data_IF_620436925895
#
_entry.id   IF_620436925895
#
_cell.length_a   1.000
_cell.length_b   1.000
_cell.length_c   1.000
_cell.angle_alpha   90.00
_cell.angle_beta   90.00
_cell.angle_gamma   90.00
#
_symmetry.space_group_name_H-M   'P 1'
#
loop_
_entity.id
_entity.type
_entity.pdbx_description
1 polymer ?
#
# COMPACT_ATOMS: atom_id res chain seq x y z
N UNK A 1 -1.40 34.14 19.16
CA UNK A 1 -0.99 32.94 18.85
C UNK A 1 -2.15 32.05 18.96
N UNK A 2 -2.21 31.80 20.35
CA UNK A 2 -3.10 30.33 21.16
C UNK A 2 -4.35 30.47 19.66
N UNK A 3 -5.08 31.30 19.69
CA UNK A 3 -6.51 31.17 18.49
C UNK A 3 -5.94 30.89 16.77
N UNK A 4 -4.58 30.91 16.53
CA UNK A 4 -4.17 30.42 15.48
C UNK A 4 -3.53 29.17 15.75
N UNK A 5 -2.49 28.68 16.35
CA UNK A 5 -1.90 27.41 16.55
C UNK A 5 -2.79 25.90 17.32
N UNK A 6 -3.61 26.71 18.05
CA UNK A 6 -4.19 25.73 18.89
C UNK A 6 -6.30 25.22 18.28
N UNK A 7 -6.29 24.15 18.27
CA UNK A 7 -5.93 23.19 18.29
C UNK A 7 -5.28 22.76 17.58
N UNK A 8 -4.62 21.78 17.48
CA UNK A 8 -3.71 20.62 16.59
C UNK A 8 -3.94 20.09 16.16
N UNK A 9 -3.87 20.22 14.42
CA UNK A 9 -4.57 19.70 13.58
C UNK A 9 -4.36 18.14 12.86
N UNK A 10 -3.51 17.44 13.80
CA UNK A 10 -2.99 16.04 13.65
C UNK A 10 -1.75 16.06 14.89
N UNK A 11 -2.15 14.78 15.87
CA UNK A 11 -1.03 14.51 16.66
C UNK A 11 -0.91 13.09 16.70
N UNK A 12 -0.01 12.37 16.47
CA UNK A 12 0.37 11.36 16.39
C UNK A 12 1.79 10.79 17.87
N UNK A 13 0.91 9.66 18.40
CA UNK A 13 1.94 9.32 19.20
C UNK A 13 1.77 7.58 19.75
N UNK A 14 2.73 7.21 20.30
CA UNK A 14 2.19 5.68 21.16
C UNK A 14 1.50 5.85 22.10
N UNK A 15 0.57 4.61 21.98
CA UNK A 15 -0.70 4.45 22.90
C UNK A 15 -0.06 4.80 24.76
N UNK A 16 1.02 4.27 24.70
CA UNK A 16 1.35 4.45 26.06
C UNK A 16 1.11 5.70 26.58
N UNK A 17 0.79 6.61 25.59
CA UNK A 17 0.36 8.19 26.13
C UNK A 17 -0.76 8.08 26.73
N UNK A 18 -1.76 7.48 26.74
CA UNK A 18 -3.50 7.72 26.53
C UNK A 18 -3.55 8.52 28.23
N UNK A 19 -3.12 7.52 29.26
CA UNK A 19 -3.33 7.55 30.52
C UNK A 19 -2.45 9.00 30.99
N UNK A 20 -1.13 9.35 30.80
CA UNK A 20 -0.54 10.09 31.42
C UNK A 20 -0.36 11.48 30.41
N UNK A 21 0.12 11.87 29.42
CA UNK A 21 0.45 12.46 28.39
C UNK A 21 -1.02 13.39 27.74
N UNK A 22 -1.50 12.28 27.36
CA UNK A 22 -2.87 12.49 26.84
C UNK A 22 -4.16 13.48 27.99
N UNK A 23 -3.98 12.61 28.66
CA UNK A 23 -4.76 13.04 29.86
C UNK A 23 -4.43 14.36 30.45
N UNK A 24 -3.47 14.39 30.71
CA UNK A 24 -2.93 16.14 31.08
C UNK A 24 -2.72 17.03 30.31
N UNK A 25 -2.79 16.94 28.64
CA UNK A 25 -3.01 17.70 27.57
C UNK A 25 -4.28 17.98 27.84
N UNK A 26 -5.52 17.43 27.57
CA UNK A 26 -6.98 17.45 27.40
C UNK A 26 -6.95 18.15 29.49
N UNK A 27 -6.71 17.88 30.12
CA UNK A 27 -7.21 18.84 31.26
C UNK A 27 -6.44 20.14 31.20
N UNK A 28 -4.80 20.35 31.10
CA UNK A 28 -4.88 21.96 30.94
C UNK A 28 -5.45 22.32 30.04
N UNK A 29 -5.73 22.19 28.89
CA UNK A 29 -6.40 22.71 27.81
C UNK A 29 -7.53 22.95 28.02
N UNK A 30 -8.55 22.47 28.98
CA UNK A 30 -9.76 22.87 29.35
C UNK A 30 -9.41 23.79 30.37
N UNK A 31 -8.53 23.49 31.74
CA UNK A 31 -8.44 24.92 32.42
C UNK A 31 -7.84 26.38 31.91
N UNK A 32 -7.42 26.09 30.72
CA UNK A 32 -7.19 27.32 30.26
C UNK A 32 -7.85 27.98 29.42
N UNK A 33 -8.64 26.84 29.07
CA UNK A 33 -9.98 27.72 29.07
C UNK A 33 -10.84 28.04 29.66
N UNK A 34 -10.84 27.45 30.77
CA UNK A 34 -12.07 28.06 31.63
C UNK A 34 -12.03 29.54 32.08
N UNK A 35 -10.21 29.38 32.32
CA UNK A 35 -9.80 30.65 32.96
C UNK A 35 -9.30 31.68 31.72
N UNK A 36 -9.95 31.48 30.39
CA UNK A 36 -10.13 32.57 29.25
C UNK A 36 -8.66 32.88 28.53
N UNK A 37 -7.59 31.77 28.63
CA UNK A 37 -6.73 32.09 27.91
C UNK A 37 -6.36 31.50 26.81
N UNK A 38 -7.64 30.57 26.38
CA UNK A 38 -7.61 29.87 25.00
C UNK A 38 -9.31 29.55 25.14
N UNK A 39 -9.29 29.52 23.55
CA UNK A 39 -10.87 29.30 23.34
C UNK A 39 -11.35 27.98 22.37
N UNK A 40 -10.66 26.79 22.52
CA UNK A 40 -10.60 25.48 21.90
C UNK A 40 -10.83 24.85 23.29
N UNK A 41 -12.04 23.38 22.94
CA UNK A 41 -12.30 22.39 24.06
C UNK A 41 -11.40 21.20 23.90
N UNK A 42 -10.36 21.03 22.84
CA UNK A 42 -9.43 20.06 22.86
C UNK A 42 -8.40 20.03 22.31
N UNK A 43 -7.36 19.83 22.45
CA UNK A 43 -6.04 19.86 22.35
C UNK A 43 -5.49 19.52 20.59
N UNK A 44 -6.10 18.79 20.26
CA UNK A 44 -5.92 18.05 19.17
C UNK A 44 -7.47 17.88 18.31
N UNK A 45 -7.15 18.16 17.17
CA UNK A 45 -8.39 18.15 16.30
C UNK A 45 -8.09 16.21 15.65
N UNK A 46 -7.53 16.24 15.58
CA UNK A 46 -7.30 14.57 14.99
C UNK A 46 -5.86 13.77 16.02
N UNK A 47 -6.42 12.79 16.57
CA UNK A 47 -5.45 11.96 17.73
C UNK A 47 -5.16 10.78 16.59
N UNK A 48 -3.73 10.31 16.24
CA UNK A 48 -3.94 8.90 15.77
C UNK A 48 -3.01 8.33 16.92
N UNK A 49 -3.59 7.71 17.55
CA UNK A 49 -2.71 6.55 18.67
C UNK A 49 -2.14 5.51 17.90
N UNK A 50 -0.87 5.80 17.66
CA UNK A 50 -0.24 4.02 17.29
C UNK A 50 0.78 3.22 18.21
N UNK A 51 0.08 1.71 17.02
CA UNK A 51 0.55 0.46 17.39
C UNK A 51 1.63 0.10 18.31
N UNK A 52 2.49 -0.60 18.81
CA UNK A 52 3.64 -0.86 19.56
C UNK A 52 4.41 -1.90 18.16
N UNK A 53 5.96 -1.15 18.01
CA UNK A 53 6.74 -2.29 17.44
C UNK A 53 7.07 -3.23 18.75
N UNK A 54 6.92 -4.82 18.23
CA UNK A 54 7.25 -5.77 18.58
C UNK A 54 8.56 -6.48 18.11
N UNK A 55 8.91 -7.41 18.89
CA UNK A 55 10.18 -8.13 18.00
C UNK A 55 10.13 -9.32 19.26
N UNK A 56 10.54 -10.27 18.31
CA UNK A 56 11.26 -11.80 19.21
C UNK A 56 11.90 -11.20 20.16
N UNK A 57 11.85 -12.21 21.77
CA UNK A 57 13.01 -12.08 22.85
C UNK A 57 13.40 -13.35 23.28
N UNK A 58 15.01 -13.03 23.14
CA UNK A 58 15.76 -13.83 24.01
C UNK A 58 16.72 -13.95 25.04
N UNK A 59 16.77 -15.07 25.68
CA UNK A 59 17.37 -14.27 26.93
C UNK A 59 18.11 -15.82 27.54
N UNK A 60 19.17 -16.15 28.27
CA UNK A 60 19.33 -16.89 29.11
C UNK A 60 19.19 -17.06 30.37
N UNK A 61 19.00 -18.11 31.32
CA UNK A 61 19.01 -17.82 32.65
C UNK A 61 20.82 -18.10 33.34
N UNK A 62 20.78 -16.64 34.13
CA UNK A 62 22.29 -16.75 34.73
C UNK A 62 21.89 -17.11 36.30
N UNK A 63 23.36 -17.71 36.82
CA UNK A 63 23.62 -17.84 38.35
C UNK A 63 22.79 -17.71 39.25
N UNK A 64 22.30 -16.24 39.25
CA UNK A 64 20.92 -15.73 39.82
C UNK A 64 19.98 -16.06 40.37
N UNK A 65 19.42 -16.69 38.95
CA UNK A 65 18.15 -16.68 38.22
C UNK A 65 16.98 -15.81 38.20
N UNK A 66 17.96 -14.86 37.29
CA UNK A 66 17.68 -14.03 36.71
C UNK A 66 17.58 -14.39 35.13
N UNK A 67 17.12 -13.42 34.18
CA UNK A 67 17.24 -13.36 32.59
C UNK A 67 18.43 -12.67 32.38
N UNK A 68 19.17 -12.69 31.03
CA UNK A 68 20.32 -12.26 30.53
C UNK A 68 19.46 -12.07 29.46
N UNK A 69 19.00 -10.72 28.65
CA UNK A 69 18.57 -10.76 27.60
C UNK A 69 19.53 -10.39 26.61
N UNK A 70 19.56 -11.26 25.19
CA UNK A 70 20.25 -11.13 24.38
C UNK A 70 19.66 -10.56 23.18
N UNK A 71 20.59 -9.86 22.09
CA UNK A 71 19.69 -9.17 21.53
C UNK A 71 19.32 -9.88 20.13
N UNK A 72 18.54 -9.71 19.33
CA UNK A 72 17.92 -10.98 18.32
C UNK A 72 18.19 -10.73 17.07
N UNK A 73 19.70 -10.11 17.11
CA UNK A 73 21.33 -9.84 15.69
C UNK A 73 22.38 -10.74 15.95
N UNK A 74 22.60 -11.13 17.50
CA UNK A 74 23.71 -12.39 17.76
C UNK A 74 22.70 -13.72 17.76
N UNK A 75 21.65 -13.71 17.66
CA UNK A 75 20.95 -15.03 17.76
C UNK A 75 21.05 -15.85 16.41
N UNK A 76 21.31 -17.18 16.34
CA UNK A 76 20.85 -18.39 15.27
C UNK A 76 19.42 -18.67 15.74
N UNK A 77 18.61 -18.57 14.31
CA UNK A 77 17.51 -19.86 14.73
C UNK A 77 17.91 -20.59 13.98
N UNK A 78 16.80 -22.28 13.89
CA UNK A 78 16.87 -22.95 13.31
C UNK A 78 15.23 -23.13 13.19
N UNK A 79 14.76 -23.35 11.94
CA UNK A 79 13.54 -23.89 11.37
C UNK A 79 13.34 -24.79 11.16
N UNK A 80 11.79 -25.02 11.48
CA UNK A 80 11.11 -26.50 11.01
C UNK A 80 10.66 -26.59 9.29
N UNK A 81 10.26 -27.53 8.79
CA UNK A 81 9.39 -27.63 7.39
C UNK A 81 8.47 -26.54 7.00
N UNK A 82 7.76 -25.93 8.06
CA UNK A 82 6.75 -25.11 8.01
C UNK A 82 7.14 -23.67 8.56
N UNK A 83 8.58 -23.29 8.43
CA UNK A 83 9.13 -22.02 9.01
C UNK A 83 9.08 -21.93 10.33
N UNK A 84 8.72 -22.32 11.66
CA UNK A 84 8.46 -21.84 12.84
C UNK A 84 9.86 -21.98 13.43
N UNK A 85 10.33 -20.94 14.19
CA UNK A 85 12.10 -21.26 15.17
C UNK A 85 11.32 -22.65 15.61
N UNK A 86 12.19 -23.79 16.17
CA UNK A 86 11.94 -24.97 16.78
C UNK A 86 13.80 -24.50 18.10
N UNK A 87 14.57 -23.71 17.36
CA UNK A 87 15.95 -23.27 18.01
C UNK A 87 16.36 -22.40 17.84
N UNK A 88 16.96 -22.03 19.08
CA UNK A 88 17.82 -20.74 19.05
C UNK A 88 19.15 -20.80 19.96
N UNK A 89 20.37 -20.31 19.04
CA UNK A 89 21.68 -20.41 19.68
C UNK A 89 22.23 -18.91 19.44
N UNK A 90 23.31 -18.95 20.73
CA UNK A 90 23.97 -17.50 20.21
C UNK A 90 25.27 -17.50 19.69
N UNK A 91 25.06 -16.50 18.50
CA UNK A 91 26.45 -16.30 17.50
C UNK A 91 27.64 -16.72 18.51
N UNK A 92 28.01 -16.49 19.27
CA UNK A 92 29.57 -16.22 19.75
C UNK A 92 29.88 -16.99 20.31
N UNK A 93 29.17 -18.17 20.85
CA UNK A 93 29.72 -19.30 21.64
C UNK A 93 28.66 -20.33 21.33
N UNK A 94 27.85 -20.54 20.56
CA UNK A 94 26.77 -21.66 20.02
C UNK A 94 25.86 -23.02 20.76
N UNK A 95 25.76 -21.82 21.83
CA UNK A 95 25.33 -22.25 23.17
C UNK A 95 23.68 -21.98 23.01
N UNK A 96 22.65 -22.86 23.12
CA UNK A 96 20.93 -22.28 23.57
C UNK A 96 20.48 -20.71 24.09
N UNK A 97 19.79 -20.59 23.76
CA UNK A 97 19.33 -19.52 24.00
C UNK A 97 17.85 -19.84 24.24
N UNK A 98 16.44 -19.11 25.00
CA UNK A 98 15.70 -19.62 25.47
C UNK A 98 14.88 -18.32 24.55
N UNK A 99 14.16 -19.12 23.61
CA UNK A 99 12.47 -18.33 22.41
C UNK A 99 11.51 -17.72 23.70
N UNK A 100 11.40 -16.35 24.36
CA UNK A 100 10.69 -15.99 25.25
C UNK A 100 9.60 -15.65 24.47
N UNK A 101 8.93 -15.41 23.11
CA UNK A 101 8.23 -14.96 22.21
C UNK A 101 8.37 -13.16 22.01
N UNK A 102 7.17 -12.55 21.58
CA UNK A 102 7.22 -11.32 20.50
C UNK A 102 6.18 -10.55 21.94
N UNK A 103 7.49 -9.39 21.71
CA UNK A 103 7.32 -8.57 23.08
C UNK A 103 7.39 -6.88 22.64
N UNK A 104 7.31 -6.25 23.12
CA UNK A 104 7.48 -4.62 22.67
C UNK A 104 9.18 -4.28 22.86
N UNK A 105 9.46 -3.53 21.70
CA UNK A 105 10.88 -3.58 21.81
C UNK A 105 11.24 -2.34 22.96
N UNK A 106 12.37 -2.97 23.59
CA UNK A 106 12.71 -2.35 25.02
C UNK A 106 14.13 -2.54 25.00
N UNK A 107 15.05 -1.27 25.88
CA UNK A 107 16.18 -1.47 26.38
C UNK A 107 16.24 -2.63 27.60
N UNK A 108 15.14 -2.85 28.34
CA UNK A 108 15.12 -3.81 29.52
C UNK A 108 15.39 -5.17 28.55
N UNK A 109 15.01 -5.59 27.49
CA UNK A 109 14.35 -6.42 26.92
C UNK A 109 15.80 -6.96 25.75
N UNK A 110 16.36 -5.87 25.61
CA UNK A 110 17.33 -6.17 24.40
C UNK A 110 17.24 -6.53 22.87
N UNK A 111 15.56 -6.36 22.91
CA UNK A 111 15.02 -6.59 21.34
C UNK A 111 15.30 -5.71 20.82
N UNK A 112 15.42 -3.88 21.09
CA UNK A 112 15.46 -3.38 19.45
C UNK A 112 16.67 -3.58 18.69
N UNK A 113 16.24 -2.56 17.66
CA UNK A 113 16.87 -2.59 16.32
C UNK A 113 17.46 -1.19 16.37
N UNK A 114 18.79 -0.90 16.04
CA UNK A 114 19.87 -0.29 16.32
C UNK A 114 19.12 0.92 14.53
N UNK A 115 18.46 1.95 14.60
CA UNK A 115 17.93 2.66 13.75
C UNK A 115 19.04 2.81 12.73
N UNK A 116 20.50 3.07 13.25
CA UNK A 116 21.58 4.01 12.26
C UNK A 116 22.36 2.58 11.78
N UNK A 117 22.23 1.23 12.37
CA UNK A 117 22.84 0.33 11.25
C UNK A 117 21.73 -0.18 10.22
N UNK A 118 20.71 -0.19 10.35
CA UNK A 118 19.25 -0.05 9.74
C UNK A 118 19.93 0.97 8.24
N UNK A 119 20.09 2.07 8.69
CA UNK A 119 19.79 2.85 7.83
C UNK A 119 20.80 2.98 6.79
N UNK A 120 22.12 2.52 7.98
CA UNK A 120 23.70 2.07 7.04
C UNK A 120 23.40 1.27 5.91
N UNK A 121 23.07 0.03 6.26
CA UNK A 121 22.62 -0.99 5.65
C UNK A 121 21.70 -0.68 4.33
N UNK A 122 20.76 -0.38 4.50
CA UNK A 122 19.44 -0.35 3.37
C UNK A 122 19.18 0.89 3.33
N UNK A 123 19.63 2.30 3.53
CA UNK A 123 18.97 3.29 3.64
C UNK A 123 17.96 3.77 4.05
N UNK A 124 17.67 5.01 4.43
CA UNK A 124 16.10 5.73 5.18
C UNK A 124 15.02 5.68 4.51
N UNK A 125 15.07 5.28 3.23
CA UNK A 125 13.82 5.25 2.84
C UNK A 125 13.39 3.83 2.83
N UNK A 126 14.34 3.09 3.04
CA UNK A 126 13.89 1.41 3.05
C UNK A 126 13.30 0.96 4.45
N UNK A 127 13.96 2.06 5.61
CA UNK A 127 13.06 1.77 6.83
C UNK A 127 11.98 2.59 6.68
N UNK A 128 11.69 3.53 6.31
CA UNK A 128 10.52 4.48 6.26
C UNK A 128 9.34 3.48 5.66
N UNK A 129 9.93 2.85 4.48
CA UNK A 129 9.07 1.78 3.37
C UNK A 129 8.33 0.72 4.47
N UNK A 130 9.62 0.31 5.05
CA UNK A 130 8.89 -0.92 5.86
C UNK A 130 7.87 -0.41 6.98
N UNK A 131 7.69 0.53 7.89
CA UNK A 131 7.53 0.96 9.05
C UNK A 131 6.17 1.44 8.47
N UNK A 132 5.83 2.20 7.21
CA UNK A 132 4.56 2.58 6.59
C UNK A 132 3.61 1.48 6.17
N UNK A 133 4.59 0.48 5.98
CA UNK A 133 3.94 -0.74 4.82
C UNK A 133 3.60 -2.07 5.56
N UNK A 134 4.50 -2.41 6.96
CA UNK A 134 4.25 -3.15 7.16
C UNK A 134 2.54 -3.59 8.00
N UNK A 135 2.15 -2.96 8.68
CA UNK A 135 0.70 -2.53 9.77
C UNK A 135 0.27 -1.54 9.15
N UNK A 136 -0.77 -1.43 9.57
CA UNK A 136 -1.89 -0.15 9.73
C UNK A 136 -1.26 0.52 10.83
N UNK A 137 -0.91 1.86 10.95
CA UNK A 137 -0.45 2.63 12.14
C UNK A 137 -1.10 2.55 13.43
N UNK A 138 -2.33 2.10 13.67
CA UNK A 138 -3.22 1.71 14.55
C UNK A 138 -2.38 0.20 15.34
N UNK A 139 -2.34 -0.56 14.33
CA UNK A 139 -1.83 -1.70 14.55
C UNK A 139 0.04 -2.43 15.15
N UNK A 140 -0.10 -2.83 16.21
CA UNK A 140 1.43 -3.33 16.43
C UNK A 140 1.88 -3.96 15.22
N UNK A 141 3.44 -3.22 14.96
CA UNK A 141 4.15 -3.67 13.89
C UNK A 141 4.86 -4.92 14.64
N UNK A 142 5.29 -5.88 14.08
CA UNK A 142 5.60 -7.45 14.23
C UNK A 142 7.43 -7.17 13.38
N UNK A 143 8.20 -6.55 13.96
CA UNK A 143 9.82 -6.69 13.09
C UNK A 143 10.31 -7.92 12.30
N UNK A 144 10.47 -7.35 11.23
CA UNK A 144 10.42 -8.55 10.31
C UNK A 144 12.03 -8.00 9.33
N UNK A 145 13.42 -8.65 9.71
CA UNK A 145 14.46 -8.28 8.25
C UNK A 145 14.17 -8.87 7.00
N UNK A 146 12.94 -9.58 7.01
CA UNK A 146 12.62 -10.17 5.54
C UNK A 146 11.74 -9.02 4.91
N UNK A 147 10.97 -8.42 5.85
CA UNK A 147 9.97 -7.74 5.35
C UNK A 147 11.02 -6.26 5.09
N UNK A 148 12.41 -5.87 5.87
CA UNK A 148 13.07 -4.83 5.20
C UNK A 148 13.62 -4.96 3.85
N UNK A 149 13.99 -6.25 3.68
CA UNK A 149 14.75 -6.70 2.48
C UNK A 149 13.68 -6.81 1.51
N UNK A 150 12.74 -6.67 2.10
CA UNK A 150 11.57 -6.76 0.41
C UNK A 150 11.20 -5.13 0.06
N UNK A 151 11.01 -4.35 1.43
CA UNK A 151 10.77 -3.00 1.23
C UNK A 151 12.04 -2.37 0.13
N UNK A 152 13.36 -2.74 0.39
CA UNK A 152 14.85 -2.64 0.04
C UNK A 152 14.80 -2.61 -1.88
N UNK A 153 14.31 -4.52 -1.71
CA UNK A 153 13.91 -4.95 -3.20
C UNK A 153 12.44 -4.11 -4.15
N UNK A 154 11.86 -3.71 -3.41
CA UNK A 154 11.11 -2.60 -3.85
C UNK A 154 11.38 -1.28 -4.58
N UNK A 155 12.00 -0.51 -3.59
CA UNK A 155 12.93 0.59 -4.03
C UNK A 155 13.62 0.70 -4.88
N UNK A 156 14.52 -1.10 -5.15
CA UNK A 156 15.36 -1.13 -6.68
C UNK A 156 14.92 -1.23 -7.35
N UNK A 157 13.29 -2.09 -7.47
CA UNK A 157 12.84 -2.34 -8.31
C UNK A 157 11.78 -0.97 -9.26
N UNK A 158 11.35 -0.13 -8.27
CA UNK A 158 10.82 1.46 -8.54
C UNK A 158 12.74 1.91 -9.40
N UNK A 159 13.63 2.20 -8.97
CA UNK A 159 14.92 2.80 -9.29
C UNK A 159 14.86 1.89 -11.06
N UNK A 160 15.36 0.86 -11.06
CA UNK A 160 15.04 0.10 -12.35
C UNK A 160 14.52 0.56 -13.58
N UNK A 161 12.70 0.34 -12.82
CA UNK A 161 11.72 0.60 -13.93
C UNK A 161 12.17 2.64 -14.35
N UNK A 162 12.38 3.31 -13.48
CA UNK A 162 12.23 4.57 -14.27
C UNK A 162 14.02 4.57 -15.02
N UNK A 163 14.66 3.92 -14.13
CA UNK A 163 15.84 3.69 -15.46
C UNK A 163 15.86 3.23 -16.57
N UNK A 164 15.23 2.04 -17.05
CA UNK A 164 14.98 1.27 -17.62
C UNK A 164 13.91 1.93 -19.06
N UNK A 165 12.94 3.01 -18.45
CA UNK A 165 12.16 4.22 -19.17
C UNK A 165 12.90 5.47 -19.62
N UNK A 166 13.74 5.66 -18.81
CA UNK A 166 15.14 6.64 -19.03
C UNK A 166 15.99 6.35 -20.65
N UNK A 167 16.56 4.83 -20.35
CA UNK A 167 17.37 4.20 -21.30
C UNK A 167 16.98 4.07 -22.63
N UNK A 168 15.39 4.22 -22.77
CA UNK A 168 14.72 4.10 -24.28
C UNK A 168 14.89 5.29 -24.93
N UNK A 169 14.78 6.25 -23.87
CA UNK A 169 15.18 7.50 -24.67
C UNK A 169 14.44 8.87 -24.01
N UNK A 170 14.81 9.81 -24.06
CA UNK A 170 14.58 11.44 -23.04
C UNK A 170 13.45 11.12 -22.40
N UNK A 171 12.99 11.64 -21.15
CA UNK A 171 11.36 11.76 -20.87
C UNK A 171 10.93 12.28 -21.96
N UNK A 172 9.67 12.62 -21.81
CA UNK A 172 8.47 13.07 -22.64
C UNK A 172 7.16 13.52 -21.83
N UNK A 173 6.51 14.19 -22.37
CA UNK A 173 5.74 14.97 -21.82
C UNK A 173 4.86 13.70 -20.95
N UNK A 174 4.37 13.74 -20.22
CA UNK A 174 2.91 13.02 -19.67
C UNK A 174 1.57 13.21 -20.33
N UNK A 175 1.26 12.00 -20.46
CA UNK A 175 0.35 11.86 -21.15
C UNK A 175 -1.06 12.57 -20.65
N UNK A 176 -1.77 13.70 -21.83
CA UNK A 176 -2.24 14.59 -21.14
C UNK A 176 -3.50 14.82 -22.54
N UNK A 177 -5.15 13.87 -22.51
CA UNK A 177 -6.25 14.56 -23.19
C UNK A 177 -6.66 13.21 -23.57
N UNK A 178 -7.70 13.40 -24.62
CA UNK A 178 -8.83 12.42 -25.04
C UNK A 178 -7.90 10.76 -24.91
N UNK A 179 -8.80 9.71 -24.17
CA UNK A 179 -8.27 8.60 -24.50
C UNK A 179 -8.90 7.92 -25.81
N UNK A 180 -9.97 8.71 -27.04
CA UNK A 180 -9.88 7.50 -27.92
C UNK A 180 -8.90 7.27 -29.01
N UNK A 181 -7.77 7.41 -29.07
CA UNK A 181 -6.62 6.86 -30.06
C UNK A 181 -5.70 5.49 -29.17
N UNK A 182 -6.17 5.83 -28.13
CA UNK A 182 -5.14 4.45 -27.11
C UNK A 182 -5.84 3.66 -27.13
N UNK A 183 -4.93 2.58 -27.35
CA UNK A 183 -5.12 1.10 -27.43
C UNK A 183 -5.49 0.58 -25.79
N UNK A 184 -6.45 -0.82 -26.02
CA UNK A 184 -7.00 -0.86 -25.09
C UNK A 184 -6.41 -1.16 -23.37
N UNK A 185 -5.20 -1.30 -23.67
CA UNK A 185 -4.11 -1.75 -22.52
C UNK A 185 -3.88 -0.87 -22.53
N UNK A 186 -3.19 0.32 -22.95
CA UNK A 186 -3.04 1.49 -22.64
C UNK A 186 -4.04 2.59 -22.14
N UNK A 187 -5.31 2.26 -21.99
CA UNK A 187 -6.14 2.69 -21.39
C UNK A 187 -6.74 1.72 -20.07
N UNK A 188 -6.47 0.92 -19.76
CA UNK A 188 -6.69 -0.01 -18.89
C UNK A 188 -5.07 -0.03 -18.07
N UNK A 189 -4.16 0.68 -18.33
CA UNK A 189 -3.08 0.97 -17.56
C UNK A 189 -3.55 2.60 -16.84
N UNK A 190 -4.17 3.35 -17.89
CA UNK A 190 -4.58 4.44 -17.44
C UNK A 190 -6.02 4.62 -16.31
N UNK A 191 -6.61 3.52 -16.48
CA UNK A 191 -7.96 3.61 -15.08
C UNK A 191 -7.41 2.72 -14.15
N UNK A 192 -6.28 2.13 -14.11
CA UNK A 192 -5.17 1.40 -13.25
C UNK A 192 -4.80 2.74 -12.19
N UNK A 193 -3.82 3.80 -12.99
CA UNK A 193 -3.41 4.63 -12.72
C UNK A 193 -4.34 5.62 -11.78
N UNK A 194 -5.16 6.15 -12.68
CA UNK A 194 -6.31 6.80 -12.02
C UNK A 194 -7.14 7.03 -10.80
N UNK A 195 -7.60 5.32 -11.06
CA UNK A 195 -7.89 4.56 -9.78
C UNK A 195 -6.72 4.56 -8.60
N UNK A 196 -6.02 4.42 -8.99
CA UNK A 196 -5.05 4.56 -7.36
C UNK A 196 -4.83 5.91 -7.40
N UNK A 197 -4.68 6.46 -7.86
CA UNK A 197 -4.79 8.08 -6.92
C UNK A 197 -5.81 7.83 -6.55
N UNK A 198 -6.80 8.23 -6.81
CA UNK A 198 -8.09 8.38 -6.17
C UNK A 198 -7.78 7.50 -4.75
N UNK A 199 -7.60 6.26 -5.08
CA UNK A 199 -7.13 5.45 -3.44
C UNK A 199 -6.00 5.53 -2.77
N UNK A 200 -5.07 5.86 -3.35
CA UNK A 200 -4.08 6.48 -2.38
C UNK A 200 -4.14 7.73 -1.68
N UNK A 201 -5.19 8.96 -2.40
CA UNK A 201 -5.63 10.01 -2.09
C UNK A 201 -6.68 9.91 -0.31
N UNK A 202 -7.56 9.29 -0.81
CA UNK A 202 -8.11 8.68 0.26
C UNK A 202 -7.26 7.97 1.59
N UNK A 203 -6.39 6.92 0.98
CA UNK A 203 -5.80 6.50 2.23
C UNK A 203 -5.11 7.20 2.88
N UNK A 204 -4.41 7.75 2.35
CA UNK A 204 -3.60 8.69 2.97
C UNK A 204 -4.54 10.34 3.92
N UNK A 205 -5.34 10.79 3.27
CA UNK A 205 -5.98 11.79 3.98
C UNK A 205 -6.88 11.67 5.02
N UNK A 206 -7.95 10.83 4.53
CA UNK A 206 -8.76 10.22 5.35
C UNK A 206 -8.98 8.93 6.34
N UNK A 207 -8.49 7.99 5.07
CA UNK A 207 -8.35 6.54 5.97
C UNK A 207 -7.27 6.16 7.05
N UNK A 208 -5.95 6.88 6.90
CA UNK A 208 -4.44 6.81 7.21
C UNK A 208 -3.87 4.98 7.49
N UNK A 209 -4.33 5.03 5.50
CA UNK A 209 -3.72 3.32 5.47
C UNK A 209 -2.98 3.51 4.76
N UNK A 210 -1.83 3.64 5.38
CA UNK A 210 -0.21 3.86 4.60
C UNK A 210 -0.20 2.31 3.88
N UNK A 211 -0.08 1.23 4.07
CA UNK A 211 -0.12 0.05 3.90
C UNK A 211 -0.58 -0.41 2.58
N UNK A 212 -2.07 0.27 2.41
CA UNK A 212 -3.24 -0.03 1.44
C UNK A 212 -2.24 0.73 0.38
N UNK A 213 -1.67 2.34 0.69
CA UNK A 213 -1.52 3.05 -0.65
C UNK A 213 -0.65 2.72 -1.21
N UNK A 214 0.42 2.16 -0.36
CA UNK A 214 1.77 1.83 -0.81
C UNK A 214 1.12 0.48 -1.81
N UNK A 215 0.27 -0.38 -1.29
CA UNK A 215 0.09 -1.50 -2.10
C UNK A 215 -0.70 -1.45 -2.91
N UNK A 216 -1.57 -0.49 -3.33
CA UNK A 216 -1.88 -0.09 -4.63
C UNK A 216 -0.68 0.46 -5.52
N UNK A 217 0.17 1.34 -5.45
CA UNK A 217 1.11 1.82 -6.19
C UNK A 217 2.20 0.30 -6.47
N UNK A 218 2.08 -0.55 -5.81
CA UNK A 218 3.03 -1.95 -5.81
C UNK A 218 2.38 -2.27 -7.47
N UNK A 219 0.78 -2.40 -7.26
CA UNK A 219 -0.27 -3.29 -8.23
C UNK A 219 -0.20 -2.38 -9.44
N UNK A 220 -0.07 -0.98 -9.23
CA UNK A 220 -0.27 0.06 -10.84
C UNK A 220 1.54 -0.62 -11.25
N UNK A 221 2.61 -0.85 -10.45
CA UNK A 221 3.84 -0.59 -11.56
C UNK A 221 3.99 -2.54 -11.57
N UNK A 222 2.83 -3.48 -11.01
CA UNK A 222 2.59 -4.71 -11.29
C UNK A 222 2.27 -4.54 -13.08
N UNK A 223 1.21 -3.57 -13.23
CA UNK A 223 0.46 -3.53 -14.63
C UNK A 223 1.18 -2.99 -15.45
N UNK A 224 2.01 -1.69 -15.17
CA UNK A 224 3.23 -0.90 -16.32
C UNK A 224 4.02 -1.91 -16.51
N UNK A 225 4.32 -3.30 -16.03
CA UNK A 225 5.78 -4.02 -16.18
C UNK A 225 5.15 -4.92 -17.02
N UNK A 226 3.90 -4.92 -17.70
CA UNK A 226 3.09 -5.69 -18.56
C UNK A 226 2.20 -5.37 -19.70
N UNK A 227 2.48 -4.23 -19.58
CA UNK A 227 1.98 -3.10 -20.63
C UNK A 227 2.93 -2.65 -21.69
N UNK A 228 2.96 -2.81 -22.83
CA UNK A 228 3.42 -2.42 -23.89
C UNK A 228 3.46 -1.33 -24.12
N UNK A 229 4.42 -0.13 -23.71
CA UNK A 229 4.18 1.24 -23.92
C UNK A 229 5.49 1.54 -24.87
N UNK A 230 5.94 0.91 -25.64
CA UNK A 230 7.00 0.99 -27.07
C UNK A 230 6.67 2.37 -28.29
N UNK A 231 4.93 2.30 -28.13
CA UNK A 231 4.95 3.27 -28.97
C UNK A 231 4.65 4.77 -28.62
N UNK A 232 4.80 5.45 -29.34
CA UNK A 232 4.64 7.49 -28.78
C UNK A 232 3.85 7.59 -27.96
N UNK A 233 2.47 7.06 -28.05
CA UNK A 233 1.72 7.32 -26.51
C UNK A 233 1.79 6.21 -25.43
N UNK A 234 2.29 5.13 -25.92
CA UNK A 234 2.66 4.17 -24.96
C UNK A 234 3.65 5.36 -24.06
N UNK A 235 4.83 5.36 -24.40
CA UNK A 235 6.04 6.33 -24.10
C UNK A 235 5.68 7.51 -22.79
N UNK A 236 4.18 8.29 -23.42
CA UNK A 236 3.39 9.29 -22.86
C UNK A 236 2.77 9.13 -21.55
N UNK A 237 2.00 7.75 -22.16
CA UNK A 237 0.99 7.23 -20.69
C UNK A 237 2.25 6.46 -19.72
N UNK A 238 3.19 5.99 -19.91
CA UNK A 238 4.52 5.33 -19.47
C UNK A 238 5.37 6.71 -18.47
N UNK A 239 5.41 7.86 -18.96
CA UNK A 239 5.79 9.22 -18.48
C UNK A 239 4.66 9.22 -17.22
N UNK A 240 3.37 9.55 -17.67
CA UNK A 240 2.17 9.72 -16.98
C UNK A 240 2.21 8.82 -15.35
N UNK A 241 2.71 7.57 -15.58
CA UNK A 241 2.12 6.38 -14.50
C UNK A 241 3.76 6.55 -13.45
N UNK A 242 4.54 6.78 -14.25
CA UNK A 242 6.21 6.98 -13.49
C UNK A 242 6.17 8.24 -12.89
N UNK A 243 5.72 9.47 -13.10
CA UNK A 243 5.20 10.96 -12.62
C UNK A 243 4.40 10.30 -11.37
N UNK A 244 3.54 9.45 -11.47
CA UNK A 244 2.76 9.34 -10.57
C UNK A 244 2.75 8.79 -9.85
N UNK A 245 3.66 7.43 -9.87
CA UNK A 245 4.27 7.04 -8.75
C UNK A 245 5.15 7.51 -7.86
N UNK A 246 6.17 7.69 -8.48
CA UNK A 246 6.68 8.78 -7.97
C UNK A 246 6.23 10.05 -6.77
N UNK A 247 5.25 11.00 -7.33
CA UNK A 247 4.28 11.47 -6.50
C UNK A 247 3.90 10.68 -5.13
N UNK A 248 2.99 9.77 -5.83
CA UNK A 248 2.15 9.38 -4.45
C UNK A 248 3.15 8.74 -3.28
N UNK A 249 4.43 8.17 -4.10
CA UNK A 249 5.43 7.55 -2.75
C UNK A 249 6.07 8.54 -2.38
N UNK A 250 6.30 9.96 -2.75
CA UNK A 250 7.21 10.59 -2.20
C UNK A 250 7.08 11.38 -0.76
N UNK A 251 5.77 11.12 0.04
CA UNK A 251 5.83 11.28 1.44
C UNK A 251 6.31 10.03 2.24
N UNK A 252 6.16 9.14 1.41
CA UNK A 252 6.62 8.05 2.38
C UNK A 252 8.75 7.82 2.51
N UNK A 253 8.86 8.09 0.84
CA UNK A 253 10.37 7.82 0.49
C UNK A 253 10.80 8.66 -0.07
N UNK A 254 11.10 10.33 0.66
CA UNK A 254 11.07 11.30 -0.42
C UNK A 254 12.77 11.56 -1.04
N UNK A 255 13.52 10.41 -0.67
CA UNK A 255 15.16 10.96 -0.80
C UNK A 255 15.10 9.72 -2.52
N UNK A 256 14.69 8.40 -2.81
CA UNK A 256 14.49 8.43 -4.08
C UNK A 256 13.75 8.89 -4.67
N UNK A 257 12.42 9.19 -4.24
CA UNK A 257 11.38 9.83 -5.15
C UNK A 257 11.99 11.13 -5.50
N UNK A 258 12.64 12.14 -4.71
CA UNK A 258 13.00 13.52 -5.54
C UNK A 258 14.16 13.03 -6.84
N UNK A 259 14.88 12.39 -6.38
CA UNK A 259 15.89 12.12 -7.07
C UNK A 259 15.46 11.74 -8.68
N UNK A 260 14.07 10.32 -8.60
CA UNK A 260 14.12 9.56 -9.82
C UNK A 260 12.91 10.64 -10.47
N UNK A 261 12.16 11.67 -9.67
CA UNK A 261 11.65 12.88 -10.17
C UNK A 261 12.30 14.14 -10.97
N UNK A 262 13.63 14.31 -10.70
CA UNK A 262 14.92 15.17 -11.13
C UNK A 262 15.18 14.89 -12.75
N UNK A 263 15.63 13.15 -12.46
CA UNK A 263 15.58 13.05 -13.65
C UNK A 263 14.40 12.53 -14.86
N UNK A 264 13.32 12.68 -14.06
CA UNK A 264 11.70 12.16 -15.29
C UNK A 264 10.96 13.58 -15.68
N UNK A 265 11.58 15.08 -15.08
CA UNK A 265 10.90 16.30 -15.10
C UNK A 265 12.00 17.35 -15.33
N UNK A 266 13.07 17.13 -14.32
CA UNK A 266 14.16 18.34 -14.04
C UNK A 266 13.91 19.36 -13.60
N UNK A 267 13.07 19.13 -12.78
CA UNK A 267 12.37 20.28 -11.81
C UNK A 267 12.13 19.32 -10.08
N UNK A 268 11.75 20.09 -9.25
CA UNK A 268 11.67 19.89 -7.93
C UNK A 268 10.28 19.20 -6.95
N UNK A 269 10.42 18.19 -7.14
CA UNK A 269 8.83 17.40 -6.59
C UNK A 269 8.34 18.03 -5.92
N UNK A 270 8.61 18.92 -4.96
CA UNK A 270 7.53 19.68 -4.12
C UNK A 270 6.67 20.59 -4.66
N UNK A 271 7.30 20.85 -5.58
CA UNK A 271 6.39 22.54 -6.59
C UNK A 271 5.66 21.80 -7.95
N UNK A 272 5.76 20.06 -7.71
CA UNK A 272 4.40 19.55 -8.78
C UNK A 272 3.22 19.13 -7.87
N UNK A 273 2.96 19.75 -6.73
CA UNK A 273 1.76 19.43 -5.89
C UNK A 273 1.15 17.92 -6.14
N UNK A 274 0.24 17.40 -5.61
CA UNK A 274 -0.84 16.37 -5.50
C UNK A 274 -1.13 15.75 -6.68
N UNK A 275 -1.01 14.55 -7.37
CA UNK A 275 -1.82 14.14 -8.50
C UNK A 275 -3.34 13.82 -8.51
N UNK A 276 -3.89 14.92 -9.17
CA UNK A 276 -5.27 14.84 -9.72
C UNK A 276 -5.69 13.77 -10.70
N UNK A 277 -7.05 13.36 -10.06
CA UNK A 277 -7.18 12.11 -10.92
C UNK A 277 -8.09 12.36 -12.30
N UNK A 278 -8.09 12.04 -13.50
CA UNK A 278 -8.90 12.37 -14.54
C UNK A 278 -10.02 11.15 -14.75
N UNK A 279 -11.48 12.53 -14.19
CA UNK A 279 -12.23 11.37 -14.38
C UNK A 279 -12.61 10.17 -15.46
N UNK A 280 -12.09 10.82 -16.74
CA UNK A 280 -12.70 10.34 -18.21
C UNK A 280 -11.95 8.98 -17.72
N UNK A 281 -10.81 9.08 -17.43
CA UNK A 281 -9.81 7.53 -17.80
C UNK A 281 -10.53 6.74 -16.33
N UNK A 282 -11.70 6.98 -15.56
CA UNK A 282 -12.43 6.08 -14.71
C UNK A 282 -13.26 5.02 -15.60
N UNK A 283 -13.50 6.26 -16.91
CA UNK A 283 -14.92 5.16 -17.16
C UNK A 283 -14.22 4.14 -18.06
N UNK A 284 -14.15 2.75 -17.64
CA UNK A 284 -14.44 1.49 -18.53
C UNK A 284 -14.83 1.58 -19.42
N UNK A 285 -14.41 1.29 -20.54
CA UNK A 285 -15.10 0.82 -21.99
C UNK A 285 -15.52 -0.37 -22.42
N UNK A 286 -15.24 -1.20 -21.26
CA UNK A 286 -15.47 -2.68 -21.38
C UNK A 286 -15.73 -3.18 -19.89
N UNK A 287 -16.76 -3.91 -19.78
CA UNK A 287 -17.18 -5.07 -18.71
C UNK A 287 -16.99 -6.42 -18.85
N UNK A 288 -16.49 -7.20 -17.41
CA UNK A 288 -16.20 -8.08 -17.61
C UNK A 288 -17.71 -8.80 -16.96
N UNK A 289 -18.92 -9.56 -17.64
CA UNK A 289 -20.09 -10.08 -16.79
C UNK A 289 -20.20 -11.49 -16.59
N UNK A 290 -20.37 -11.75 -15.58
CA UNK A 290 -20.24 -13.47 -15.50
C UNK A 290 -21.89 -14.25 -16.06
N UNK A 291 -21.65 -15.61 -16.60
CA UNK A 291 -22.26 -16.20 -17.17
C UNK A 291 -22.87 -17.11 -16.29
N UNK A 292 -24.13 -17.68 -15.75
CA UNK A 292 -24.83 -18.55 -15.40
C UNK A 292 -25.34 -19.20 -15.84
N UNK A 293 -25.67 -20.51 -15.99
CA UNK A 293 -27.05 -21.29 -16.44
C UNK A 293 -27.47 -21.76 -15.57
N UNK A 294 -28.72 -21.75 -15.03
CA UNK A 294 -29.49 -22.47 -13.87
C UNK A 294 -28.64 -22.28 -12.29
N UNK A 295 -28.30 -20.89 -12.35
CA UNK A 295 -27.65 -20.25 -11.47
C UNK A 295 -26.37 -20.97 -10.90
N UNK A 296 -25.62 -21.68 -12.22
CA UNK A 296 -24.25 -22.14 -11.89
C UNK A 296 -22.97 -21.57 -13.22
N UNK A 297 -22.34 -21.03 -12.81
CA UNK A 297 -21.29 -20.01 -13.33
C UNK A 297 -20.71 -20.91 -14.55
N UNK A 298 -21.48 -20.23 -15.71
CA UNK A 298 -20.62 -21.13 -16.80
C UNK A 298 -19.59 -20.71 -17.48
N UNK A 299 -19.58 -19.58 -17.73
CA UNK A 299 -18.38 -18.40 -18.16
C UNK A 299 -18.53 -17.04 -17.93
N UNK A 300 -17.75 -16.71 -18.93
CA UNK A 300 -17.38 -14.68 -18.68
C UNK A 300 -17.84 -14.48 -20.00
N UNK A 301 -18.22 -13.20 -20.02
CA UNK A 301 -18.21 -12.30 -21.37
C UNK A 301 -17.34 -10.75 -21.37
N UNK A 302 -17.05 -10.22 -22.12
CA UNK A 302 -16.08 -8.98 -22.06
C UNK A 302 -17.43 -7.95 -23.39
N UNK A 303 -17.94 -7.24 -22.69
CA UNK A 303 -18.88 -6.17 -23.21
C UNK A 303 -18.90 -4.90 -22.89
N UNK A 304 -18.92 -3.73 -24.15
CA UNK A 304 -18.80 -2.82 -24.34
C UNK A 304 -19.92 -1.98 -22.93
N UNK A 305 -19.26 -1.21 -21.59
CA UNK A 305 -19.79 -1.02 -20.40
C UNK A 305 -21.38 -0.44 -20.81
N UNK A 306 -21.76 0.13 -21.71
CA UNK A 306 -22.89 0.59 -22.47
C UNK A 306 -23.85 -0.08 -23.72
N UNK A 307 -23.02 -1.04 -23.18
CA UNK A 307 -23.92 -2.43 -23.94
C UNK A 307 -25.32 -2.37 -23.27
N UNK A 308 -26.11 -2.95 -23.94
CA UNK A 308 -27.74 -3.18 -24.06
C UNK A 308 -27.65 -4.01 -23.34
N UNK A 309 -29.09 -4.46 -22.99
CA UNK A 309 -29.29 -5.90 -22.30
C UNK A 309 -29.83 -6.70 -23.38
N UNK A 310 -30.03 -6.29 -24.53
CA UNK A 310 -30.13 -7.45 -25.86
C UNK A 310 -28.48 -7.99 -26.28
N UNK A 311 -27.45 -6.99 -26.36
CA UNK A 311 -26.41 -7.35 -26.23
C UNK A 311 -25.63 -8.18 -25.30
N UNK A 312 -25.83 -7.99 -23.90
CA UNK A 312 -26.03 -9.19 -22.85
C UNK A 312 -26.13 -10.35 -22.91
N UNK A 313 -27.15 -10.02 -23.36
CA UNK A 313 -28.13 -11.41 -23.23
C UNK A 313 -27.49 -12.50 -24.65
N UNK A 314 -27.32 -11.60 -25.82
CA UNK A 314 -26.60 -12.64 -27.01
C UNK A 314 -25.41 -12.74 -27.26
N UNK A 315 -24.33 -11.82 -26.33
CA UNK A 315 -23.31 -12.12 -25.71
C UNK A 315 -22.97 -13.68 -24.84
N UNK A 316 -24.04 -13.52 -23.50
CA UNK A 316 -24.25 -14.56 -22.79
C UNK A 316 -24.68 -15.79 -23.86
N UNK A 317 -25.54 -15.90 -24.54
CA UNK A 317 -25.86 -17.10 -25.16
C UNK A 317 -24.34 -17.85 -26.04
N UNK A 318 -24.08 -17.26 -26.32
CA UNK A 318 -23.16 -17.42 -27.87
C UNK A 318 -21.54 -18.04 -27.03
N UNK A 319 -22.00 -17.98 -25.46
CA UNK A 319 -20.44 -18.58 -24.32
C UNK A 319 -20.28 -20.44 -24.72
N UNK A 320 -19.13 -20.57 -25.13
CA UNK A 320 -19.10 -22.38 -24.78
C UNK A 320 -19.79 -22.75 -23.80
N UNK A 321 -19.62 -22.59 -22.23
CA UNK A 321 -20.29 -22.58 -21.28
C UNK A 321 -21.74 -22.65 -21.33
N UNK A 322 -22.27 -21.68 -21.99
CA UNK A 322 -24.15 -21.71 -21.69
C UNK A 322 -24.45 -22.51 -23.20
N UNK A 323 -23.83 -22.54 -24.68
CA UNK A 323 -24.11 -23.72 -25.38
C UNK A 323 -24.26 -25.00 -24.94
N UNK A 324 -22.89 -25.37 -24.42
CA UNK A 324 -22.93 -26.63 -23.77
C UNK A 324 -23.76 -26.72 -22.36
N UNK A 325 -24.25 -26.01 -21.42
CA UNK A 325 -25.01 -26.43 -20.66
C UNK A 325 -26.46 -26.12 -20.82
N UNK A 326 -26.99 -25.87 -21.73
CA UNK A 326 -28.39 -25.82 -22.53
C UNK A 326 -28.71 -26.71 -22.87
N UNK A 327 -27.72 -27.83 -23.85
CA UNK A 327 -28.36 -29.14 -23.99
C UNK A 327 -29.14 -29.09 -25.14
N UNK A 328 -29.12 -27.51 -26.41
CA UNK A 328 -30.22 -27.52 -27.09
C UNK A 328 -31.20 -27.13 -27.06
N UNK A 329 -31.49 -26.74 -25.53
CA UNK A 329 -32.73 -26.41 -25.21
C UNK A 329 -33.02 -24.35 -25.06
N UNK A 330 -34.05 -24.09 -25.32
CA UNK A 330 -34.44 -23.12 -25.55
C UNK A 330 -34.37 -22.08 -23.89
N UNK A 331 -33.85 -20.86 -24.18
CA UNK A 331 -33.93 -20.65 -22.90
C UNK A 331 -35.16 -20.27 -22.50
N UNK A 332 -35.82 -20.13 -21.54
CA UNK A 332 -37.26 -19.81 -20.71
C UNK A 332 -37.16 -18.62 -20.45
N UNK A 333 -36.15 -18.04 -19.32
CA UNK A 333 -36.11 -16.95 -19.06
C UNK A 333 -34.57 -16.59 -19.08
N UNK A 334 -34.01 -15.37 -19.53
CA UNK A 334 -32.71 -14.92 -18.97
C UNK A 334 -32.78 -13.14 -18.26
N UNK A 335 -31.96 -13.97 -17.00
CA UNK A 335 -31.70 -12.39 -16.07
C UNK A 335 -30.54 -11.74 -16.19
N UNK A 336 -30.49 -10.42 -16.40
CA UNK A 336 -29.19 -9.53 -16.32
C UNK A 336 -29.40 -8.48 -15.58
N UNK A 337 -28.50 -8.90 -14.55
CA UNK A 337 -27.97 -7.90 -13.32
C UNK A 337 -27.02 -6.60 -14.31
N UNK A 338 -27.04 -6.01 -14.63
CA UNK A 338 -26.15 -5.11 -15.21
C UNK A 338 -24.91 -4.58 -14.77
N UNK A 339 -24.09 -5.21 -15.88
CA UNK A 339 -22.43 -4.87 -15.10
C UNK A 339 -21.91 -5.97 -14.10
N UNK A 340 -22.74 -6.74 -13.39
CA UNK A 340 -22.72 -8.38 -12.55
C UNK A 340 -22.25 -9.38 -13.63
N UNK A 341 -24.01 -10.02 -14.07
CA UNK A 341 -24.05 -11.18 -14.57
C UNK A 341 -25.35 -11.36 -15.14
N UNK A 342 -25.10 -12.55 -16.20
CA UNK A 342 -26.85 -12.86 -16.93
C UNK A 342 -26.74 -13.87 -16.55
N UNK A 343 -27.82 -14.57 -16.29
CA UNK A 343 -28.35 -16.35 -15.56
C UNK A 343 -29.26 -16.41 -17.17
N UNK A 344 -29.26 -17.27 -17.44
CA UNK A 344 -29.92 -18.26 -18.40
C UNK A 344 -30.53 -19.64 -17.85
N UNK A 345 -31.75 -19.52 -17.77
CA UNK A 345 -32.76 -19.86 -17.18
C UNK A 345 -33.27 -21.54 -18.16
N UNK A 346 -33.25 -22.61 -18.38
CA UNK A 346 -33.83 -23.47 -19.04
C UNK A 346 -34.47 -24.59 -18.72
#
# INVERSE_FOLDING_TARGET
>A
AAKYWGSVDQYIGGIEHAILHLLYARFFTKLMRDEGLVNVDEPFERLLTQGMVVCETYYRENDKGGKDWINPADVELTFDDKGRPVSAVLKADGLPVVISGTEKMSKSKNNGVDPQELINAYGADTARLFMMFAAPPEQSLEWSDSGVEGAHRFLRRLWRTVYEYLKQGEAVKAFAGSQDGLSKELKDLRHKLHSTIAKVSDDYGRRQQFNTAIAAVMELLNQYDKTDTGSEQGRAVAQEVLETAVRLLWPIVPHICETLWSELNGAKLWEAGWPTVDEAALVKSEIEVMVQVNGKLRGKITVAADASKADLEAAALATEGAVKFMEGKPAKKIIVVPGRLVNIVV
#
